data_IF_431502970096
#
_entry.id   IF_431502970096
#
_cell.length_a   1.000
_cell.length_b   1.000
_cell.length_c   1.000
_cell.angle_alpha   90.00
_cell.angle_beta   90.00
_cell.angle_gamma   90.00
#
_symmetry.space_group_name_H-M   'P 1'
#
loop_
_entity.id
_entity.type
_entity.pdbx_description
1 polymer ?
#
# COMPACT_ATOMS: atom_id res chain seq x y z
N UNK A 1 47.71 -19.95 36.02
CA UNK A 1 47.44 -19.00 36.34
C UNK A 1 45.84 -19.19 35.24
N UNK A 2 45.05 -19.02 35.65
CA UNK A 2 43.75 -19.08 34.80
C UNK A 2 43.36 -18.26 34.52
N UNK A 3 42.67 -17.76 32.85
CA UNK A 3 42.48 -16.57 32.21
C UNK A 3 41.18 -17.32 32.45
N UNK A 4 40.15 -17.04 33.72
CA UNK A 4 38.80 -16.65 33.32
C UNK A 4 38.18 -15.73 32.37
N UNK A 5 37.65 -16.22 30.95
CA UNK A 5 37.02 -15.54 30.41
C UNK A 5 35.36 -15.40 30.55
N UNK A 6 35.25 -14.55 31.38
CA UNK A 6 33.76 -14.20 31.93
C UNK A 6 33.50 -13.19 30.57
N UNK A 7 32.55 -13.49 29.76
CA UNK A 7 32.01 -12.17 28.80
C UNK A 7 31.44 -11.01 30.13
N UNK A 8 32.24 -9.79 29.34
CA UNK A 8 31.95 -8.29 30.39
C UNK A 8 30.17 -8.44 30.01
N UNK A 9 29.35 -8.01 31.01
CA UNK A 9 28.06 -8.35 30.64
C UNK A 9 27.76 -6.66 30.49
N UNK A 10 27.42 -6.77 28.71
CA UNK A 10 27.04 -5.26 28.08
C UNK A 10 26.10 -4.49 28.67
N UNK A 11 26.18 -3.44 29.26
CA UNK A 11 25.78 -2.30 29.89
C UNK A 11 24.19 -1.90 29.02
N UNK A 12 23.56 -2.02 29.65
CA UNK A 12 22.12 -2.13 29.04
C UNK A 12 22.04 -0.48 28.66
N UNK A 13 22.73 0.94 29.14
CA UNK A 13 23.19 1.88 28.28
C UNK A 13 23.38 2.09 27.45
N UNK A 14 24.82 1.27 26.53
CA UNK A 14 25.68 1.46 26.35
C UNK A 14 24.84 0.71 25.17
N UNK A 15 24.31 -0.23 25.19
CA UNK A 15 23.49 -1.06 24.17
C UNK A 15 22.74 0.16 23.53
N UNK A 16 21.60 0.74 24.42
CA UNK A 16 20.85 2.04 23.96
C UNK A 16 21.19 2.82 23.64
N UNK A 17 22.44 3.39 23.69
CA UNK A 17 23.24 4.71 23.17
C UNK A 17 23.78 3.93 21.36
N UNK A 18 23.75 3.23 21.21
CA UNK A 18 24.18 2.14 19.70
C UNK A 18 22.66 2.35 18.76
N UNK A 19 21.86 1.83 19.55
CA UNK A 19 20.58 1.86 18.69
C UNK A 19 20.33 3.41 18.56
N UNK A 20 20.40 4.19 19.53
CA UNK A 20 20.10 5.01 19.05
C UNK A 20 20.69 6.21 18.13
N UNK A 21 22.09 5.95 18.44
CA UNK A 21 23.25 6.12 17.13
C UNK A 21 22.78 6.02 15.88
N UNK A 22 22.60 4.80 15.50
CA UNK A 22 22.38 3.82 14.33
C UNK A 22 21.09 4.42 13.84
N UNK A 23 19.80 4.85 14.32
CA UNK A 23 18.37 5.46 14.27
C UNK A 23 18.58 7.00 14.14
N UNK A 24 19.51 7.40 14.22
CA UNK A 24 19.88 8.75 13.67
C UNK A 24 20.48 8.60 12.25
N UNK A 25 20.97 7.64 12.01
CA UNK A 25 21.92 7.61 10.31
C UNK A 25 20.37 7.73 9.68
N UNK A 26 19.12 7.30 10.22
CA UNK A 26 17.88 6.71 8.59
C UNK A 26 17.83 8.07 7.92
N UNK A 27 18.20 8.25 6.76
CA UNK A 27 18.12 9.55 5.57
C UNK A 27 16.68 10.03 5.96
N UNK A 28 15.48 8.97 5.99
CA UNK A 28 14.07 9.94 5.58
C UNK A 28 14.07 10.31 7.29
N UNK A 29 13.47 11.32 7.13
CA UNK A 29 13.02 12.28 8.44
C UNK A 29 12.28 11.76 9.15
N UNK A 30 10.53 11.32 8.59
CA UNK A 30 9.91 10.57 9.56
C UNK A 30 10.13 9.21 9.89
N UNK A 31 11.33 8.29 9.23
CA UNK A 31 11.57 6.88 10.04
C UNK A 31 12.43 6.86 11.19
N UNK A 32 13.38 8.04 10.60
CA UNK A 32 14.09 8.26 11.65
C UNK A 32 13.60 9.04 13.10
N UNK A 33 12.69 9.47 13.34
CA UNK A 33 11.80 10.01 14.30
C UNK A 33 11.01 9.12 14.93
N UNK A 34 10.21 8.17 14.18
CA UNK A 34 10.15 6.57 14.98
C UNK A 34 11.02 5.92 15.23
N UNK A 35 12.00 5.67 14.91
CA UNK A 35 12.88 4.94 15.46
C UNK A 35 13.59 5.17 16.78
N UNK A 36 13.59 6.61 16.56
CA UNK A 36 14.26 7.06 17.73
C UNK A 36 13.32 7.04 18.93
N UNK A 37 12.05 7.54 18.82
CA UNK A 37 11.07 7.07 19.97
C UNK A 37 10.58 5.90 19.85
N UNK A 38 10.41 5.49 19.27
CA UNK A 38 10.40 3.47 19.64
C UNK A 38 11.99 2.86 20.32
N UNK A 39 12.66 3.64 20.14
CA UNK A 39 14.48 3.23 21.09
C UNK A 39 13.94 3.68 22.31
N UNK A 40 13.69 4.92 22.64
CA UNK A 40 13.42 5.83 23.55
C UNK A 40 12.24 5.22 24.64
N UNK A 41 11.24 4.76 24.32
CA UNK A 41 9.94 3.84 25.02
C UNK A 41 10.65 2.59 25.47
N UNK A 42 11.15 1.63 24.55
CA UNK A 42 11.61 0.66 24.65
C UNK A 42 12.56 0.22 26.13
N UNK A 43 13.46 1.35 25.75
CA UNK A 43 14.41 1.85 26.86
C UNK A 43 13.74 2.13 28.37
N UNK A 44 12.62 3.25 28.45
CA UNK A 44 12.32 3.64 29.21
C UNK A 44 11.10 2.33 29.87
N UNK A 45 10.77 1.70 29.01
CA UNK A 45 10.01 0.34 29.53
C UNK A 45 10.45 -1.16 30.12
N UNK A 46 12.13 -1.30 29.44
CA UNK A 46 12.73 -2.16 29.71
C UNK A 46 13.90 -1.62 31.07
N UNK A 47 13.58 -0.45 31.84
CA UNK A 47 14.44 -0.45 32.72
C UNK A 47 15.03 -1.03 34.19
N UNK A 48 14.20 -2.16 34.38
CA UNK A 48 14.34 -3.36 35.37
C UNK A 48 14.49 -4.49 34.65
N UNK A 49 14.89 -4.91 33.35
CA UNK A 49 14.98 -5.94 32.69
C UNK A 49 16.71 -6.81 33.07
N UNK A 50 16.17 -7.94 33.39
CA UNK A 50 17.73 -9.02 33.45
C UNK A 50 18.54 -8.63 32.81
N UNK A 51 19.71 -9.24 32.59
CA UNK A 51 21.03 -8.36 31.42
C UNK A 51 20.83 -9.67 30.56
N UNK A 52 19.93 -10.81 31.08
CA UNK A 52 19.47 -11.90 29.72
C UNK A 52 18.57 -11.13 28.88
N UNK A 53 17.76 -10.14 29.27
CA UNK A 53 16.92 -9.90 28.74
C UNK A 53 17.15 -8.69 28.03
N UNK A 54 18.13 -7.79 28.48
CA UNK A 54 18.58 -6.43 27.98
C UNK A 54 18.90 -7.36 26.59
N UNK A 55 19.82 -8.35 26.46
CA UNK A 55 20.23 -8.84 25.01
C UNK A 55 19.29 -9.22 24.60
N UNK A 56 18.05 -10.00 24.38
CA UNK A 56 17.09 -10.10 23.97
C UNK A 56 16.55 -9.06 23.28
N UNK A 57 16.10 -7.94 24.05
CA UNK A 57 15.77 -6.74 23.72
C UNK A 57 16.20 -5.78 22.87
N UNK A 58 17.73 -5.95 22.87
CA UNK A 58 18.91 -5.44 21.85
C UNK A 58 18.66 -6.26 20.69
N UNK A 59 18.89 -7.24 20.47
CA UNK A 59 18.56 -8.48 19.37
C UNK A 59 17.31 -7.53 19.11
N UNK A 60 16.62 -8.02 19.26
CA UNK A 60 14.98 -7.46 18.86
C UNK A 60 15.06 -5.95 18.33
N UNK A 61 15.13 -4.85 19.10
CA UNK A 61 15.90 -3.55 18.75
C UNK A 61 16.44 -3.72 17.47
N UNK A 62 17.77 -4.35 17.20
CA UNK A 62 18.76 -4.27 15.67
C UNK A 62 18.01 -4.80 14.56
N UNK A 63 17.10 -5.78 15.21
CA UNK A 63 16.46 -6.69 14.28
C UNK A 63 15.43 -5.47 13.56
N UNK A 64 14.74 -4.68 14.17
CA UNK A 64 13.69 -3.72 14.01
C UNK A 64 14.55 -3.18 13.48
N UNK A 65 15.42 -2.36 13.66
CA UNK A 65 16.16 -1.31 12.85
C UNK A 65 16.51 -1.68 11.36
N UNK A 66 17.39 -2.90 11.54
CA UNK A 66 17.59 -3.51 9.94
C UNK A 66 16.32 -3.33 9.20
N UNK A 67 14.87 -3.94 9.73
CA UNK A 67 13.62 -3.76 9.05
C UNK A 67 13.75 -2.50 8.05
N UNK A 68 13.39 -1.51 9.34
CA UNK A 68 13.15 0.24 8.97
C UNK A 68 14.29 0.42 8.34
N UNK A 69 16.00 -0.13 7.93
CA UNK A 69 16.68 -0.01 7.11
C UNK A 69 16.07 -0.17 5.62
N UNK A 70 15.79 -1.49 5.42
CA UNK A 70 14.96 -2.07 4.43
C UNK A 70 13.89 -1.46 3.94
N UNK A 71 12.90 -0.76 4.64
CA UNK A 71 11.89 -0.15 4.34
C UNK A 71 12.07 1.67 3.69
N UNK A 72 13.49 2.13 4.35
CA UNK A 72 13.89 3.08 3.93
C UNK A 72 14.82 3.24 2.72
N UNK A 73 15.44 2.43 2.33
CA UNK A 73 16.14 2.58 1.13
C UNK A 73 14.84 2.37 0.16
N UNK A 74 15.48 3.81 -1.06
CA UNK A 74 14.62 3.20 -2.38
C UNK A 74 15.66 2.50 -3.22
N UNK A 75 15.14 1.34 -3.90
CA UNK A 75 15.77 1.20 -5.25
C UNK A 75 15.84 2.58 -5.70
N UNK A 76 17.31 3.45 -5.49
CA UNK A 76 18.01 4.47 -7.12
C UNK A 76 19.22 4.05 -6.96
N UNK A 77 19.33 3.73 -8.08
CA UNK A 77 21.12 3.64 -9.19
C UNK A 77 20.85 2.37 -9.77
N UNK A 78 20.00 1.59 -10.71
CA UNK A 78 20.55 1.27 -12.01
C UNK A 78 20.41 1.66 -13.51
N UNK A 79 19.80 2.50 -13.82
CA UNK A 79 19.44 3.24 -14.99
C UNK A 79 20.50 3.03 -15.43
N UNK A 80 20.77 1.97 -16.62
CA UNK A 80 21.93 1.95 -17.54
C UNK A 80 21.54 3.08 -18.39
N UNK A 81 22.58 4.10 -18.65
CA UNK A 81 21.83 4.85 -19.78
C UNK A 81 21.75 4.69 -21.09
N UNK A 82 20.49 4.44 -21.71
CA UNK A 82 20.28 4.15 -22.94
C UNK A 82 20.76 5.06 -23.90
N UNK A 83 21.03 5.06 -24.88
CA UNK A 83 21.43 5.69 -25.83
C UNK A 83 20.26 5.63 -27.20
N UNK A 84 20.07 6.97 -26.98
CA UNK A 84 19.05 7.77 -27.91
C UNK A 84 19.34 7.65 -29.03
N UNK A 85 20.58 7.29 -29.50
CA UNK A 85 21.20 7.80 -31.25
C UNK A 85 20.66 6.80 -32.17
N UNK A 86 20.20 5.38 -31.43
CA UNK A 86 20.14 4.22 -32.64
C UNK A 86 18.74 3.76 -32.81
N UNK A 87 17.57 5.26 -32.54
CA UNK A 87 16.46 4.60 -33.55
C UNK A 87 15.53 5.39 -33.81
N UNK A 88 16.33 5.85 -35.15
CA UNK A 88 15.29 6.69 -35.78
C UNK A 88 15.28 6.04 -37.49
N UNK A 89 14.52 5.39 -37.83
CA UNK A 89 14.02 4.91 -38.73
C UNK A 89 13.07 4.00 -38.90
N UNK A 90 11.86 4.40 -39.09
CA UNK A 90 10.62 3.91 -39.34
C UNK A 90 9.94 3.78 -38.35
N UNK A 91 8.41 4.83 -38.30
CA UNK A 91 7.46 4.84 -38.69
C UNK A 91 5.96 5.86 -38.45
N UNK A 92 5.87 5.81 -39.63
CA UNK A 92 5.21 7.12 -40.50
C UNK A 92 3.44 6.74 -39.58
N UNK A 93 3.18 7.88 -38.77
CA UNK A 93 1.36 8.10 -38.41
C UNK A 93 1.26 9.63 -38.87
N UNK A 94 0.54 9.74 -39.73
CA UNK A 94 -0.38 11.20 -40.25
C UNK A 94 -1.67 10.97 -38.52
N UNK A 95 -1.59 12.23 -37.79
CA UNK A 95 -2.62 12.05 -37.00
C UNK A 95 -3.60 13.44 -37.80
N UNK A 96 -4.73 13.50 -38.18
CA UNK A 96 -5.60 14.49 -38.29
C UNK A 96 -5.52 15.18 -37.47
N UNK A 97 -5.96 17.04 -37.58
CA UNK A 97 -5.93 18.04 -36.81
C UNK A 97 -7.69 17.74 -36.40
N UNK A 98 -7.78 17.93 -35.15
CA UNK A 98 -8.86 18.59 -34.85
C UNK A 98 -8.57 20.14 -34.58
N UNK A 99 -9.66 20.42 -35.45
CA UNK A 99 -9.76 21.68 -35.73
C UNK A 99 -10.65 22.60 -34.52
N UNK A 100 -9.93 23.70 -33.50
CA UNK A 100 -10.76 24.45 -32.96
C UNK A 100 -9.98 26.46 -33.06
N UNK A 101 -10.70 26.23 -34.26
CA UNK A 101 -10.11 27.94 -34.73
C UNK A 101 -10.82 28.66 -33.68
N UNK A 102 -9.74 29.53 -33.16
CA UNK A 102 -10.64 31.13 -32.32
C UNK A 102 -9.28 31.44 -32.33
N UNK A 103 -9.63 32.75 -33.63
CA UNK A 103 -8.28 33.64 -34.11
C UNK A 103 -9.18 35.11 -32.87
N UNK A 104 -8.05 35.90 -32.21
CA UNK A 104 -8.33 36.84 -31.74
C UNK A 104 -6.90 37.45 -31.78
N UNK A 105 -6.56 38.47 -32.77
CA UNK A 105 -5.72 39.18 -32.89
C UNK A 105 -5.87 40.20 -32.03
N UNK A 106 -5.92 40.72 -30.62
CA UNK A 106 -6.18 41.80 -29.89
C UNK A 106 -4.49 42.00 -29.32
N UNK A 107 -4.28 43.55 -29.15
CA UNK A 107 -3.19 43.97 -28.84
C UNK A 107 -2.97 44.22 -27.05
N UNK A 108 -1.86 44.22 -26.72
CA UNK A 108 -0.35 43.70 -25.75
C UNK A 108 -1.28 43.69 -24.05
N UNK A 109 -2.47 44.48 -23.97
CA UNK A 109 -3.40 44.51 -22.72
C UNK A 109 -4.08 43.62 -22.20
N UNK A 110 -4.74 42.04 -22.71
CA UNK A 110 -5.39 41.20 -22.14
C UNK A 110 -4.72 40.16 -21.75
N UNK A 111 -3.59 40.27 -21.85
CA UNK A 111 -2.69 38.77 -21.50
C UNK A 111 -3.21 38.51 -20.00
N UNK A 112 -2.95 39.01 -19.18
CA UNK A 112 -3.41 39.63 -17.82
C UNK A 112 -4.24 38.69 -17.20
N UNK A 113 -5.24 38.94 -17.64
CA UNK A 113 -6.64 38.71 -17.11
C UNK A 113 -7.08 37.36 -18.03
N UNK A 114 -6.61 36.84 -18.96
CA UNK A 114 -6.29 35.36 -19.86
C UNK A 114 -6.02 34.17 -19.07
N UNK A 115 -4.44 34.96 -18.36
CA UNK A 115 -3.79 33.85 -17.52
C UNK A 115 -4.69 33.92 -16.39
N UNK A 116 -4.84 34.93 -15.55
CA UNK A 116 -6.16 34.48 -14.65
C UNK A 116 -7.12 33.92 -14.54
N UNK A 117 -7.72 33.79 -15.81
CA UNK A 117 -9.02 32.86 -15.91
C UNK A 117 -8.76 31.70 -16.15
N UNK A 118 -7.45 30.93 -16.64
CA UNK A 118 -6.85 29.95 -16.68
C UNK A 118 -5.66 29.44 -15.01
N UNK A 119 -5.65 30.06 -14.01
CA UNK A 119 -5.42 29.66 -12.92
C UNK A 119 -6.70 29.35 -12.09
N UNK A 120 -7.86 30.41 -12.00
CA UNK A 120 -9.13 30.20 -11.95
C UNK A 120 -9.89 28.44 -12.05
N UNK A 121 -9.71 28.41 -13.08
CA UNK A 121 -10.27 27.30 -13.89
C UNK A 121 -9.51 25.87 -13.59
N UNK A 122 -8.06 26.19 -13.59
CA UNK A 122 -7.44 25.38 -13.07
C UNK A 122 -7.62 24.53 -11.75
N UNK A 123 -7.66 25.64 -10.57
CA UNK A 123 -7.90 25.81 -9.47
C UNK A 123 -9.56 24.94 -8.93
N UNK A 124 -10.61 25.13 -9.89
CA UNK A 124 -11.40 24.70 -9.81
C UNK A 124 -11.61 23.36 -10.35
N UNK A 125 -10.85 23.15 -11.19
CA UNK A 125 -11.05 21.37 -11.75
C UNK A 125 -10.40 20.76 -11.36
N UNK A 126 -8.73 21.06 -10.17
CA UNK A 126 -7.97 20.82 -9.35
C UNK A 126 -8.79 20.06 -8.17
N UNK A 127 -9.89 21.11 -7.60
CA UNK A 127 -10.42 20.49 -6.22
C UNK A 127 -11.85 19.58 -6.49
N UNK A 128 -12.03 18.87 -7.52
CA UNK A 128 -12.99 18.16 -7.81
C UNK A 128 -12.34 16.70 -7.69
N UNK A 129 -10.85 16.30 -8.32
CA UNK A 129 -10.37 15.11 -8.17
C UNK A 129 -9.49 15.01 -7.31
N UNK A 130 -9.28 15.12 -6.36
CA UNK A 130 -8.32 14.76 -5.05
C UNK A 130 -8.90 13.88 -4.14
N UNK A 131 -7.90 12.56 -4.58
CA UNK A 131 -8.66 11.54 -3.80
C UNK A 131 -8.15 11.95 -1.94
N UNK A 132 -8.83 11.23 -0.92
CA UNK A 132 -9.13 11.37 0.37
C UNK A 132 -9.24 10.21 0.64
N UNK A 133 -8.71 10.00 2.27
CA UNK A 133 -8.36 9.14 3.12
C UNK A 133 -9.73 8.58 3.38
N UNK A 134 -10.28 7.73 3.24
CA UNK A 134 -11.89 7.24 3.47
C UNK A 134 -11.78 6.98 4.80
N UNK A 135 -12.71 7.25 5.61
CA UNK A 135 -13.18 6.97 6.93
C UNK A 135 -13.44 5.31 6.80
N UNK A 136 -13.24 4.86 7.83
CA UNK A 136 -13.35 3.34 8.51
C UNK A 136 -15.28 3.29 9.27
N UNK A 137 -15.67 2.23 8.87
CA UNK A 137 -16.90 2.34 9.27
C UNK A 137 -16.85 1.70 10.72
N UNK A 138 -15.84 1.71 11.06
CA UNK A 138 -15.34 0.54 12.85
C UNK A 138 -14.34 1.14 13.48
N UNK A 139 -14.45 1.20 15.07
CA UNK A 139 -13.02 1.70 15.47
C UNK A 139 -11.65 0.66 15.28
N UNK A 140 -10.72 1.54 15.28
CA UNK A 140 -9.62 0.66 15.11
C UNK A 140 -9.46 -0.53 16.01
N UNK A 141 -10.03 -0.71 17.01
CA UNK A 141 -9.59 -2.24 17.97
C UNK A 141 -10.93 -2.85 17.57
N UNK A 142 -12.03 -2.70 16.20
CA UNK A 142 -12.96 -3.64 16.50
C UNK A 142 -12.71 -5.19 15.70
N UNK A 143 -11.68 -5.42 15.14
CA UNK A 143 -11.33 -6.09 14.46
C UNK A 143 -10.40 -7.11 15.06
N UNK A 144 -10.31 -7.06 16.69
CA UNK A 144 -9.47 -7.63 18.04
C UNK A 144 -10.29 -9.15 18.16
N UNK A 145 -9.43 -9.97 18.21
CA UNK A 145 -8.46 -9.98 18.56
C UNK A 145 -7.39 -10.18 17.50
N UNK A 146 -7.83 -10.58 16.00
CA UNK A 146 -7.96 -10.87 14.92
C UNK A 146 -6.62 -10.12 14.35
N UNK A 147 -7.16 -8.57 14.30
CA UNK A 147 -5.79 -7.59 13.89
C UNK A 147 -5.83 -6.34 15.24
N UNK A 148 -5.03 -6.01 15.55
CA UNK A 148 -4.65 -5.33 16.66
C UNK A 148 -4.98 -3.85 16.46
N UNK A 149 -5.17 -3.27 17.34
CA UNK A 149 -5.62 -1.45 17.40
C UNK A 149 -4.55 -0.95 16.74
N UNK A 150 -3.54 -1.10 16.96
CA UNK A 150 -2.45 -0.49 16.80
C UNK A 150 -1.92 -0.81 15.39
N UNK A 151 -1.78 -1.64 14.68
CA UNK A 151 -1.72 -2.25 13.46
C UNK A 151 -2.74 -1.37 12.30
N UNK A 152 -4.28 -1.40 12.97
CA UNK A 152 -5.34 -0.88 12.04
C UNK A 152 -4.70 0.60 11.77
N UNK A 153 -4.41 1.50 13.12
CA UNK A 153 -4.01 2.90 13.14
C UNK A 153 -3.28 3.27 12.00
N UNK A 154 -1.99 2.04 12.52
CA UNK A 154 -0.90 2.89 11.63
C UNK A 154 -0.91 2.60 9.71
N UNK A 155 -2.14 1.05 9.95
CA UNK A 155 -2.10 0.92 8.16
C UNK A 155 -3.38 1.87 7.57
N UNK A 156 -4.09 2.21 8.08
CA UNK A 156 -4.88 3.35 7.99
C UNK A 156 -4.21 4.98 7.97
N UNK A 157 -3.93 5.44 8.83
CA UNK A 157 -3.67 6.94 9.43
C UNK A 157 -2.00 7.28 8.87
N UNK A 158 -1.10 6.50 7.97
CA UNK A 158 -0.38 6.58 7.52
C UNK A 158 0.56 5.72 6.62
N UNK A 159 0.03 4.27 6.09
CA UNK A 159 0.47 3.49 5.06
C UNK A 159 -0.82 4.41 4.03
N UNK A 160 -1.88 4.38 4.27
CA UNK A 160 -3.45 4.61 3.44
C UNK A 160 -3.12 6.50 3.41
N UNK A 161 -2.61 6.65 4.09
CA UNK A 161 -2.49 8.57 3.96
C UNK A 161 -1.39 8.49 2.75
N UNK A 162 -0.21 7.56 2.96
CA UNK A 162 0.51 8.07 2.17
C UNK A 162 0.69 8.13 1.07
N UNK A 163 -0.30 6.76 0.23
CA UNK A 163 -0.45 6.72 -0.58
C UNK A 163 -1.70 7.58 -1.26
N UNK A 164 -2.70 8.23 -0.20
CA UNK A 164 -3.49 8.99 -0.91
C UNK A 164 -2.75 10.24 -1.39
N UNK A 165 -2.09 11.20 -0.50
CA UNK A 165 -0.87 12.04 -0.54
C UNK A 165 -0.09 11.63 -1.66
N UNK A 166 0.65 10.78 -1.59
CA UNK A 166 1.19 10.69 -3.22
C UNK A 166 0.48 10.60 -4.74
N UNK A 167 -0.67 9.99 -4.30
CA UNK A 167 -1.41 9.88 -5.83
C UNK A 167 -1.86 11.18 -5.61
N UNK A 168 -2.17 12.16 -5.17
CA UNK A 168 -2.66 13.57 -5.37
C UNK A 168 -1.16 14.47 -5.80
N UNK A 169 0.13 14.59 -5.07
CA UNK A 169 0.80 14.57 -5.62
C UNK A 169 1.19 14.38 -7.26
N UNK A 170 1.18 13.36 -7.45
CA UNK A 170 1.01 12.44 -9.23
C UNK A 170 0.57 13.11 -9.96
N UNK A 171 -1.27 13.65 -9.31
CA UNK A 171 -2.17 13.92 -10.55
C UNK A 171 -1.62 15.39 -10.65
N UNK A 172 -1.40 15.86 -9.72
CA UNK A 172 -0.95 17.90 -10.12
C UNK A 172 0.17 17.42 -10.97
N UNK A 173 1.21 17.18 -10.51
CA UNK A 173 2.05 16.64 -11.69
C UNK A 173 1.92 16.75 -13.21
N UNK A 174 0.72 15.85 -13.50
CA UNK A 174 0.71 15.34 -14.52
C UNK A 174 -0.35 16.05 -15.06
N UNK A 175 -0.81 17.10 -14.52
CA UNK A 175 -1.90 17.85 -14.83
C UNK A 175 -1.04 19.16 -15.83
N UNK A 176 -0.02 19.30 -14.80
CA UNK A 176 1.35 20.17 -15.48
C UNK A 176 1.73 19.56 -16.45
N UNK A 177 2.34 18.52 -16.70
CA UNK A 177 2.73 17.96 -17.67
C UNK A 177 1.97 17.90 -18.78
N UNK A 178 0.68 17.50 -18.74
CA UNK A 178 0.08 17.86 -20.24
C UNK A 178 0.03 19.28 -20.53
N UNK A 179 -0.18 19.95 -19.64
CA UNK A 179 -0.56 21.52 -19.60
C UNK A 179 0.59 22.49 -20.77
N UNK A 180 1.63 21.43 -20.33
CA UNK A 180 3.07 21.94 -21.49
C UNK A 180 3.49 21.07 -22.45
N UNK A 181 2.64 19.84 -22.72
CA UNK A 181 2.64 18.76 -23.65
C UNK A 181 4.02 18.18 -23.16
N UNK A 182 4.68 17.69 -22.39
CA UNK A 182 5.62 17.26 -21.86
C UNK A 182 5.60 15.70 -21.53
N UNK A 183 5.52 15.28 -22.57
CA UNK A 183 5.27 13.80 -23.00
C UNK A 183 6.55 13.19 -21.90
N UNK A 184 7.55 13.26 -21.72
CA UNK A 184 8.91 12.73 -20.80
C UNK A 184 8.44 12.74 -19.77
N UNK A 185 7.96 13.78 -18.74
CA UNK A 185 7.35 13.78 -17.22
C UNK A 185 5.83 13.09 -17.58
N UNK A 186 4.67 12.82 -18.23
CA UNK A 186 4.00 12.05 -18.59
C UNK A 186 4.16 10.60 -18.07
N UNK A 187 5.16 9.93 -18.72
CA UNK A 187 5.81 8.81 -18.42
C UNK A 187 6.27 8.09 -17.42
N UNK A 188 7.57 9.29 -17.08
CA UNK A 188 8.15 9.33 -15.80
C UNK A 188 7.09 8.75 -14.53
N UNK A 189 5.62 10.19 -14.70
CA UNK A 189 4.89 9.89 -13.55
C UNK A 189 3.74 8.22 -13.56
N UNK A 190 4.32 7.56 -14.65
CA UNK A 190 3.49 6.13 -14.22
C UNK A 190 3.39 5.20 -13.26
N UNK A 191 4.99 5.24 -12.86
CA UNK A 191 5.14 4.54 -11.79
C UNK A 191 4.57 4.89 -10.43
N UNK A 192 4.56 6.33 -10.30
CA UNK A 192 4.00 6.66 -9.30
C UNK A 192 2.66 6.36 -9.31
N UNK A 193 2.11 7.45 -10.27
CA UNK A 193 0.41 7.10 -10.09
C UNK A 193 -0.23 5.48 -10.22
N UNK A 194 0.90 4.51 -10.82
CA UNK A 194 0.08 3.03 -10.32
C UNK A 194 0.14 2.74 -8.76
N UNK A 195 1.79 2.74 -8.46
CA UNK A 195 1.35 2.24 -7.17
C UNK A 195 1.11 3.42 -5.96
N UNK A 196 0.57 4.92 -6.35
CA UNK A 196 -0.18 5.25 -4.83
C UNK A 196 -1.65 5.14 -4.83
N UNK A 197 -1.99 5.06 -6.90
CA UNK A 197 -3.26 5.17 -6.78
C UNK A 197 -3.80 3.60 -6.53
N UNK A 198 -2.94 2.49 -6.76
CA UNK A 198 -3.52 0.99 -6.30
C UNK A 198 -2.81 1.05 -5.13
N UNK A 199 -2.33 1.28 -4.40
CA UNK A 199 -2.33 1.25 -3.04
C UNK A 199 -3.04 2.27 -2.93
N UNK A 200 -3.87 3.27 -2.93
CA UNK A 200 -4.85 3.52 -2.61
C UNK A 200 -6.64 2.99 -2.81
N UNK A 201 -6.84 2.23 -3.89
CA UNK A 201 -7.42 1.47 -4.06
C UNK A 201 -7.76 0.41 -3.18
N UNK A 202 -6.66 -0.40 -3.20
CA UNK A 202 -6.61 -1.78 -2.54
C UNK A 202 -6.90 -1.22 -1.22
N UNK A 203 -6.33 -0.13 -0.19
CA UNK A 203 -6.66 -0.22 0.71
C UNK A 203 -8.24 0.19 1.15
N UNK A 204 -8.65 1.11 0.25
CA UNK A 204 -10.01 1.19 0.43
C UNK A 204 -11.05 0.04 0.07
N UNK A 205 -10.93 -0.86 -0.77
CA UNK A 205 -11.56 -2.21 -0.97
C UNK A 205 -11.02 -2.67 0.67
N UNK A 206 -9.72 -2.88 1.21
CA UNK A 206 -9.58 -3.73 2.02
C UNK A 206 -10.44 -3.18 3.27
N UNK A 207 -10.79 -2.37 3.59
CA UNK A 207 -11.26 -1.64 4.73
C UNK A 207 -12.93 -2.16 4.54
N UNK A 208 -13.44 -2.38 3.56
CA UNK A 208 -14.74 -2.48 3.39
C UNK A 208 -14.71 -4.03 3.20
N UNK A 209 -13.81 -4.77 2.78
CA UNK A 209 -13.61 -6.06 2.93
C UNK A 209 -13.68 -6.82 4.58
N UNK A 210 -13.50 -5.74 5.67
CA UNK A 210 -13.22 -6.09 6.89
C UNK A 210 -14.68 -6.08 7.46
N UNK A 211 -14.87 -6.41 8.56
CA UNK A 211 -15.86 -6.51 9.67
C UNK A 211 -15.55 -6.48 10.81
N UNK A 212 -16.16 -5.67 11.66
CA UNK A 212 -15.71 -6.06 13.45
C UNK A 212 -16.30 -7.03 13.62
N UNK A 213 -15.88 -8.26 14.89
CA UNK A 213 -16.04 -10.00 14.98
C UNK A 213 -17.50 -9.49 15.92
N UNK A 214 -17.88 -9.10 16.20
CA UNK A 214 -19.65 -8.32 16.38
C UNK A 214 -20.63 -9.01 15.16
N UNK A 215 -19.82 -7.76 14.04
CA UNK A 215 -20.68 -7.91 12.96
C UNK A 215 -20.43 -9.29 11.82
N UNK A 216 -19.71 -10.20 12.50
CA UNK A 216 -19.09 -11.41 11.19
C UNK A 216 -20.75 -12.11 11.25
N UNK A 217 -20.60 -12.81 10.04
CA UNK A 217 -21.56 -13.74 9.18
C UNK A 217 -20.90 -14.64 8.27
N UNK A 218 -21.31 -15.59 8.98
CA UNK A 218 -20.74 -16.43 7.37
C UNK A 218 -21.36 -16.35 5.99
N UNK A 219 -20.87 -16.52 5.53
CA UNK A 219 -21.52 -16.51 3.54
C UNK A 219 -22.37 -17.33 3.67
N UNK A 220 -24.16 -16.19 3.44
CA UNK A 220 -25.21 -17.48 3.18
C UNK A 220 -25.34 -18.45 1.98
N UNK A 221 -25.09 -19.84 2.56
CA UNK A 221 -25.16 -20.72 1.53
C UNK A 221 -25.86 -20.49 0.32
N UNK A 222 -27.26 -20.04 0.89
CA UNK A 222 -28.08 -19.72 -0.31
C UNK A 222 -27.74 -18.43 -1.58
N UNK A 223 -26.72 -17.37 -1.08
CA UNK A 223 -26.48 -16.40 -1.87
C UNK A 223 -26.01 -16.59 -3.21
N UNK A 224 -25.81 -15.71 -4.27
CA UNK A 224 -25.29 -16.36 -5.22
C UNK A 224 -23.34 -16.36 -5.60
N UNK A 225 -23.02 -15.45 -4.73
CA UNK A 225 -21.77 -15.54 -4.46
C UNK A 225 -21.50 -17.10 -3.86
N UNK A 226 -22.33 -17.58 -2.95
CA UNK A 226 -21.50 -18.68 -2.60
C UNK A 226 -21.81 -20.13 -3.35
N UNK A 227 -22.68 -19.75 -3.74
CA UNK A 227 -22.57 -21.15 -5.55
C UNK A 227 -21.68 -20.76 -6.15
N UNK A 228 -20.86 -19.75 -6.69
CA UNK A 228 -20.37 -19.06 -8.05
C UNK A 228 -18.69 -20.12 -7.07
N UNK A 229 -18.39 -19.58 -6.03
CA UNK A 229 -17.58 -20.47 -5.32
C UNK A 229 -17.66 -21.90 -5.18
N UNK A 230 -18.83 -22.31 -4.79
CA UNK A 230 -18.65 -23.86 -5.42
C UNK A 230 -18.75 -24.23 -6.26
N UNK A 231 -19.30 -23.70 -7.48
CA UNK A 231 -18.95 -24.39 -8.83
C UNK A 231 -17.30 -23.57 -9.45
N UNK A 232 -17.26 -22.88 -8.92
CA UNK A 232 -15.69 -22.24 -9.42
C UNK A 232 -14.34 -23.75 -8.59
N UNK A 233 -14.52 -23.61 -7.27
CA UNK A 233 -13.72 -24.07 -6.71
C UNK A 233 -14.14 -25.24 -5.50
N UNK A 234 -14.84 -25.88 -6.12
CA UNK A 234 -15.61 -26.68 -4.84
C UNK A 234 -16.64 -26.48 -3.53
N UNK A 235 -15.51 -25.71 -3.15
CA UNK A 235 -16.29 -25.11 -1.55
C UNK A 235 -15.49 -23.91 -1.01
N UNK A 236 -16.41 -23.45 -0.27
CA UNK A 236 -15.65 -22.08 0.45
C UNK A 236 -14.77 -22.45 1.24
N UNK A 237 -14.14 -23.36 1.70
CA UNK A 237 -12.98 -24.19 2.23
C UNK A 237 -11.79 -24.30 1.25
N UNK A 238 -11.86 -24.78 0.72
CA UNK A 238 -11.47 -24.99 -0.77
C UNK A 238 -10.85 -23.58 -1.55
N UNK A 239 -11.85 -22.56 -1.22
CA UNK A 239 -11.49 -21.12 -1.77
C UNK A 239 -10.25 -20.64 -0.80
N UNK A 240 -10.96 -20.43 0.45
CA UNK A 240 -10.27 -20.36 1.32
C UNK A 240 -8.47 -20.28 1.77
N UNK A 241 -8.03 -21.62 1.82
CA UNK A 241 -7.60 -22.58 1.76
C UNK A 241 -6.32 -22.13 0.44
N UNK A 242 -6.55 -22.47 -0.44
CA UNK A 242 -6.00 -22.15 -2.27
C UNK A 242 -5.23 -20.39 -1.99
N UNK A 243 -6.67 -19.54 -1.48
CA UNK A 243 -6.14 -17.95 -1.27
C UNK A 243 -4.74 -17.74 -0.24
N UNK A 244 -5.63 -18.52 0.65
CA UNK A 244 -4.18 -18.00 1.55
C UNK A 244 -2.89 -18.49 1.65
N UNK A 245 -2.76 -19.89 0.53
CA UNK A 245 -1.79 -20.77 -0.07
C UNK A 245 -1.04 -19.21 -0.98
N UNK A 246 -1.95 -18.63 -2.25
CA UNK A 246 -1.41 -17.85 -2.89
C UNK A 246 -1.16 -16.62 -2.27
N UNK A 247 -1.47 -16.47 -1.22
CA UNK A 247 -0.94 -14.96 -0.18
C UNK A 247 -0.03 -15.27 0.59
N UNK A 248 0.74 -16.62 1.15
CA UNK A 248 1.96 -17.05 1.57
C UNK A 248 3.00 -17.19 1.16
N UNK A 249 2.46 -17.31 -0.76
CA UNK A 249 3.42 -17.24 -1.87
C UNK A 249 3.86 -16.51 -2.33
N UNK A 250 3.44 -15.11 -1.73
CA UNK A 250 3.80 -13.70 -2.37
C UNK A 250 5.48 -13.31 -1.55
N UNK A 251 5.97 -13.66 -3.21
CA UNK A 251 7.24 -12.77 -2.59
C UNK A 251 7.58 -11.54 -2.46
N UNK A 252 8.14 -11.02 -1.30
CA UNK A 252 8.13 -9.59 -0.76
C UNK A 252 6.60 -8.98 -0.34
N UNK A 253 6.61 -7.63 -0.45
CA UNK A 253 4.84 -7.14 -0.42
C UNK A 253 4.20 -7.06 -2.03
N UNK A 254 2.87 -7.55 -1.60
CA UNK A 254 1.95 -7.57 -2.21
C UNK A 254 0.52 -8.16 -1.59
N UNK A 255 -0.56 -8.76 -2.41
CA UNK A 255 -1.63 -8.63 -2.12
C UNK A 255 -2.00 -10.27 -2.71
N UNK A 256 -3.19 -10.89 -2.46
CA UNK A 256 -3.80 -11.96 -2.68
C UNK A 256 -5.58 -11.49 -3.02
N UNK A 257 -6.01 -11.97 -4.44
CA UNK A 257 -7.29 -11.42 -4.75
C UNK A 257 -8.06 -12.62 -4.52
N UNK A 258 -9.72 -12.53 -4.81
CA UNK A 258 -10.58 -13.32 -4.96
C UNK A 258 -11.29 -11.69 -5.73
N UNK A 259 -11.22 -12.00 -7.37
CA UNK A 259 -11.41 -11.27 -7.93
C UNK A 259 -12.68 -11.73 -9.37
N UNK A 260 -13.21 -11.16 -9.77
CA UNK A 260 -14.51 -11.27 -11.21
C UNK A 260 -13.96 -10.87 -12.33
N UNK A 261 -14.30 -11.88 -13.20
CA UNK A 261 -13.56 -11.98 -14.77
C UNK A 261 -15.13 -11.54 -15.70
N UNK A 262 -15.39 -10.62 -15.77
CA UNK A 262 -16.65 -10.85 -16.35
C UNK A 262 -16.79 -10.92 -17.71
N UNK A 263 -15.66 -11.30 -18.63
CA UNK A 263 -15.49 -11.90 -20.38
C UNK A 263 -16.23 -13.15 -19.95
N UNK A 264 -15.78 -13.81 -18.80
CA UNK A 264 -15.87 -15.51 -18.32
C UNK A 264 -16.63 -15.89 -17.76
N UNK A 265 -17.58 -14.72 -17.07
CA UNK A 265 -18.57 -14.56 -15.94
C UNK A 265 -18.03 -15.63 -14.93
N UNK A 266 -16.72 -15.35 -14.45
CA UNK A 266 -15.75 -16.70 -13.50
C UNK A 266 -15.58 -15.84 -12.61
N UNK A 267 -15.36 -16.57 -11.28
CA UNK A 267 -14.04 -15.90 -9.93
C UNK A 267 -12.72 -16.54 -10.12
N UNK A 268 -11.75 -15.72 -10.20
CA UNK A 268 -10.92 -15.74 -10.31
C UNK A 268 -9.94 -15.73 -9.14
N UNK A 269 -8.65 -16.34 -8.70
CA UNK A 269 -8.13 -16.06 -7.57
C UNK A 269 -6.55 -15.46 -8.19
N UNK A 270 -5.97 -14.69 -7.53
CA UNK A 270 -5.04 -14.41 -8.24
C UNK A 270 -4.08 -13.47 -7.07
N UNK A 271 -2.67 -13.38 -7.29
CA UNK A 271 -1.79 -12.18 -6.52
C UNK A 271 -1.28 -11.13 -7.29
N UNK A 272 -1.37 -10.00 -7.39
CA UNK A 272 -0.64 -8.84 -7.34
C UNK A 272 0.71 -8.41 -6.07
N UNK A 273 1.36 -8.02 -7.32
CA UNK A 273 2.99 -7.28 -6.87
C UNK A 273 2.74 -5.79 -6.25
N UNK A 274 3.59 -5.77 -5.16
CA UNK A 274 3.57 -4.30 -4.42
C UNK A 274 1.87 -3.52 -3.97
N UNK A 275 1.83 -3.01 -4.82
CA UNK A 275 0.20 -1.86 -4.65
C UNK A 275 -0.03 -1.74 -5.97
N UNK A 276 0.06 -3.00 -6.88
CA UNK A 276 -0.65 -3.37 -8.34
C UNK A 276 -1.80 -3.61 -7.90
N UNK A 277 -2.60 -2.46 -8.56
CA UNK A 277 -4.05 -2.84 -8.19
C UNK A 277 -4.99 -4.17 -9.37
N UNK A 278 -5.83 -4.54 -8.74
CA UNK A 278 -6.11 -6.21 -9.39
C UNK A 278 -6.89 -5.41 -10.53
N UNK A 279 -7.64 -4.34 -10.88
CA UNK A 279 -8.02 -3.70 -11.93
C UNK A 279 -7.06 -4.04 -13.49
N UNK A 280 -5.75 -3.66 -12.79
CA UNK A 280 -5.14 -3.78 -13.82
C UNK A 280 -4.82 -4.51 -14.46
N UNK A 281 -5.07 -5.90 -14.23
CA UNK A 281 -5.18 -7.48 -14.68
C UNK A 281 -6.58 -7.78 -15.71
N UNK A 282 -7.27 -6.80 -15.58
CA UNK A 282 -8.83 -7.01 -16.43
C UNK A 282 -10.06 -7.72 -15.22
N UNK A 283 -9.73 -7.69 -13.59
CA UNK A 283 -10.46 -8.50 -12.98
C UNK A 283 -11.63 -7.14 -12.09
N UNK A 284 -12.57 -7.65 -11.50
CA UNK A 284 -12.84 -7.07 -10.64
C UNK A 284 -12.88 -7.43 -9.38
N UNK A 285 -12.13 -6.27 -8.50
CA UNK A 285 -11.72 -6.79 -6.92
C UNK A 285 -13.12 -7.04 -6.14
N UNK A 286 -13.16 -8.32 -5.69
CA UNK A 286 -14.54 -8.58 -4.67
C UNK A 286 -14.00 -8.73 -3.37
N UNK A 287 -12.51 -9.74 -2.78
CA UNK A 287 -11.92 -9.71 -1.57
C UNK A 287 -10.29 -9.53 -2.17
N UNK A 288 -9.50 -8.58 -0.92
CA UNK A 288 -8.53 -8.40 -1.07
C UNK A 288 -7.64 -8.50 0.10
N UNK A 289 -6.86 -8.78 -0.11
CA UNK A 289 -5.81 -10.06 1.61
C UNK A 289 -4.67 -8.84 1.04
N UNK A 290 -4.38 -7.90 2.26
CA UNK A 290 -2.80 -7.06 2.24
C UNK A 290 -2.10 -8.49 2.93
N UNK A 291 -0.93 -8.18 2.08
CA UNK A 291 0.20 -9.23 2.67
C UNK A 291 1.71 -8.41 2.79
N UNK A 292 1.56 -7.68 2.48
CA UNK A 292 2.65 -6.25 2.93
C UNK A 292 2.84 -6.66 4.52
N UNK A 293 4.26 -6.61 5.28
CA UNK A 293 4.28 -7.04 6.29
C UNK A 293 3.66 -5.78 7.18
N UNK A 294 3.60 -4.59 7.09
CA UNK A 294 3.12 -3.28 7.63
C UNK A 294 1.36 -4.36 8.07
N UNK A 295 0.97 -5.10 7.46
CA UNK A 295 -0.39 -5.54 7.56
C UNK A 295 -0.74 -6.31 8.60
N UNK A 296 0.56 -7.19 9.62
CA UNK A 296 0.75 -8.06 10.36
C UNK A 296 1.69 -7.96 11.05
N UNK A 297 2.70 -7.49 10.56
CA UNK A 297 4.41 -7.91 11.55
C UNK A 297 4.27 -7.43 13.06
N UNK A 298 3.26 -5.89 13.69
CA UNK A 298 3.05 -5.99 14.76
C UNK A 298 2.34 -7.11 15.74
N UNK A 299 1.68 -8.08 15.30
CA UNK A 299 1.12 -8.66 16.04
C UNK A 299 2.12 -10.00 15.37
N UNK A 300 2.36 -10.89 14.57
CA UNK A 300 2.56 -12.28 13.93
C UNK A 300 3.70 -12.06 13.37
N UNK A 301 4.30 -11.09 13.75
CA UNK A 301 5.61 -10.73 13.08
C UNK A 301 6.23 -11.17 12.40
N UNK A 302 7.54 -12.61 11.49
CA UNK A 302 7.26 -13.28 10.44
C UNK A 302 6.27 -14.27 10.28
N UNK A 303 5.41 -14.45 10.80
CA UNK A 303 4.82 -15.80 11.40
C UNK A 303 3.46 -15.38 10.59
N UNK A 304 3.22 -15.20 9.07
CA UNK A 304 2.70 -14.51 8.09
C UNK A 304 1.11 -15.48 7.94
N UNK A 305 1.33 -16.93 8.15
CA UNK A 305 0.67 -17.87 8.17
C UNK A 305 -0.67 -17.74 9.59
N UNK A 306 -0.24 -17.05 10.19
CA UNK A 306 -1.03 -17.32 11.86
C UNK A 306 -2.18 -16.49 11.38
N UNK A 307 -1.49 -14.84 10.55
CA UNK A 307 -2.25 -13.66 10.17
C UNK A 307 -3.66 -14.29 9.33
N UNK A 308 -2.82 -15.00 8.53
CA UNK A 308 -3.46 -15.26 7.08
C UNK A 308 -4.98 -16.80 7.47
N UNK A 309 -4.46 -17.57 8.55
CA UNK A 309 -5.38 -18.28 9.43
C UNK A 309 -6.62 -17.35 10.19
N UNK A 310 -5.89 -16.69 10.67
CA UNK A 310 -6.90 -15.52 12.15
C UNK A 310 -7.79 -14.27 10.66
N UNK A 311 -7.53 -13.60 9.50
CA UNK A 311 -8.02 -12.78 8.86
C UNK A 311 -9.08 -13.14 8.48
N UNK A 312 -9.92 -14.70 8.21
CA UNK A 312 -11.43 -15.23 8.12
C UNK A 312 -12.18 -15.05 8.50
N UNK A 313 -11.67 -14.87 10.30
CA UNK A 313 -12.90 -14.78 11.40
C UNK A 313 -13.33 -12.85 11.01
N UNK A 314 -12.89 -12.02 10.31
CA UNK A 314 -13.04 -11.00 9.96
C UNK A 314 -13.46 -10.38 8.80
N UNK A 315 -13.59 -11.58 7.74
CA UNK A 315 -14.30 -11.03 6.53
C UNK A 315 -15.59 -10.67 6.31
N UNK A 316 -15.59 -9.52 5.52
CA UNK A 316 -16.81 -9.01 5.35
C UNK A 316 -17.42 -9.71 4.17
N UNK A 317 -17.98 -10.98 4.25
CA UNK A 317 -18.84 -11.57 3.43
C UNK A 317 -20.03 -11.06 2.91
N UNK A 318 -21.07 -9.55 3.78
CA UNK A 318 -21.72 -8.62 3.00
C UNK A 318 -21.37 -8.04 1.64
N UNK A 319 -20.19 -7.30 2.28
CA UNK A 319 -19.26 -6.13 1.40
C UNK A 319 -19.01 -7.17 -0.23
N UNK A 320 -18.69 -8.15 0.41
CA UNK A 320 -17.67 -9.06 -0.65
C UNK A 320 -19.24 -9.84 -1.82
N UNK A 321 -20.17 -9.93 -1.16
CA UNK A 321 -21.61 -10.30 -2.12
C UNK A 321 -22.12 -9.65 -2.59
N UNK A 322 -22.16 -8.42 -2.17
CA UNK A 322 -23.14 -6.98 -2.63
C UNK A 322 -21.68 -6.87 -3.96
N UNK A 323 -20.42 -6.29 -3.81
CA UNK A 323 -19.62 -6.18 -4.59
C UNK A 323 -20.08 -7.43 -5.81
N UNK A 324 -20.01 -8.79 -5.62
CA UNK A 324 -20.14 -9.59 -6.58
C UNK A 324 -21.64 -9.54 -7.67
N UNK A 325 -22.29 -9.03 -6.98
CA UNK A 325 -23.83 -8.88 -7.32
C UNK A 325 -23.67 -7.87 -8.29
N UNK A 326 -23.38 -6.75 -7.77
CA UNK A 326 -23.05 -5.53 -9.29
C UNK A 326 -21.90 -5.81 -10.06
N UNK A 327 -21.03 -6.87 -9.74
CA UNK A 327 -20.31 -6.81 -11.37
C UNK A 327 -20.85 -8.46 -11.68
N UNK A 328 -21.90 -9.14 -11.65
CA UNK A 328 -22.24 -9.70 -12.11
C UNK A 328 -23.23 -9.80 -13.03
N UNK A 329 -23.98 -8.02 -12.91
CA UNK A 329 -24.98 -7.79 -14.06
C UNK A 329 -24.33 -7.27 -15.18
#
# INVERSE_FOLDING_TARGET
MHFSTHPQAINAVKLYKMLLKEARNFPQYNIREYAIRKIKRSFSEGRNCSPEDAQRLFREGTNSLELLKRQSIRPVDKVLPIDFKFINHHFNFKVLPVHTRLLITLTSMKASMILRSHKRLFSLMSSKNQAILPDLDYDYNALEPYIFADIMRLHHTKHHQAYVNGFNTAMEQQLKAESTNDIGALIGLQSMIKFNGGGHINHSIFWKNLCPTKDFAELDPGSALYQAIGLQFGSLENMQKTLSAKAAAVQGSGWAWLGFCKDRKQLVMTTTPNQDPLATVGLVPLLGIDVWEHAYYLQYKNVRPDYLKAIWNIINWKDIASRYQLASK
#
